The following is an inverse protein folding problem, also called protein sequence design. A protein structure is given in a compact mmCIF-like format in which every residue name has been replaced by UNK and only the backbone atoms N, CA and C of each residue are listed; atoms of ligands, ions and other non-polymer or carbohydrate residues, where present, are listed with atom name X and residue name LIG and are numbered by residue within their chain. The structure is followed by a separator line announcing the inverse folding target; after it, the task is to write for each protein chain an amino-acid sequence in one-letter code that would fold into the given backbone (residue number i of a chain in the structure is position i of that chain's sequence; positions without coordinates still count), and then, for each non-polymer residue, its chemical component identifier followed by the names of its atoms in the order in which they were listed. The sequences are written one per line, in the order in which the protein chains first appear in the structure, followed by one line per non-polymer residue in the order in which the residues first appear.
data_IF_929648840209
#
_entry.id   IF_929648840209
#
_cell.length_a   1.000
_cell.length_b   1.000
_cell.length_c   1.000
_cell.angle_alpha   90.00
_cell.angle_beta   90.00
_cell.angle_gamma   90.00
#
_symmetry.space_group_name_H-M   'P 1'
#
loop_
_entity.id
_entity.type
_entity.pdbx_description
1 polymer ?
#
# COMPACT_ATOMS: atom_id res chain seq x y z
N UNK A 1 21.06 7.93 -19.87
CA UNK A 1 19.40 7.62 -19.10
C UNK A 1 19.16 6.96 -20.11
N UNK A 2 19.19 6.67 -21.27
CA UNK A 2 18.92 5.64 -22.15
C UNK A 2 19.52 3.96 -21.80
N UNK A 3 20.72 4.28 -21.08
CA UNK A 3 21.26 3.05 -21.06
C UNK A 3 20.71 2.21 -19.42
N UNK A 4 20.05 2.83 -18.61
CA UNK A 4 19.19 2.78 -16.98
C UNK A 4 18.03 2.02 -17.42
N UNK A 5 17.37 2.52 -18.56
CA UNK A 5 16.12 2.07 -18.99
C UNK A 5 16.31 0.88 -19.86
N UNK A 6 17.32 0.83 -20.72
CA UNK A 6 17.53 -0.72 -21.12
C UNK A 6 17.62 -1.66 -20.44
N UNK A 7 18.71 -1.47 -19.40
CA UNK A 7 19.05 -2.44 -18.05
C UNK A 7 17.83 -2.87 -17.37
N UNK A 8 16.96 -1.96 -16.81
CA UNK A 8 15.62 -2.07 -16.39
C UNK A 8 14.48 -3.22 -17.11
N UNK A 9 14.59 -2.64 -18.81
CA UNK A 9 13.76 -3.13 -19.27
C UNK A 9 14.45 -4.55 -19.49
N UNK A 10 15.34 -5.30 -19.30
CA UNK A 10 15.83 -6.21 -19.68
C UNK A 10 15.81 -7.02 -18.29
N UNK A 11 15.83 -6.37 -17.03
CA UNK A 11 15.77 -7.12 -16.32
C UNK A 11 14.09 -7.10 -15.92
N UNK A 12 13.28 -6.70 -15.79
CA UNK A 12 11.86 -6.73 -15.96
C UNK A 12 11.39 -8.12 -16.89
N UNK A 13 12.33 -8.08 -18.05
CA UNK A 13 11.64 -9.14 -19.13
C UNK A 13 12.40 -10.64 -18.04
N UNK A 14 13.76 -10.51 -18.09
CA UNK A 14 14.16 -11.79 -17.41
C UNK A 14 13.87 -12.12 -15.79
N UNK A 15 12.80 -11.18 -14.77
CA UNK A 15 11.94 -11.62 -13.99
C UNK A 15 10.40 -11.91 -14.23
N UNK A 16 10.11 -11.49 -16.11
CA UNK A 16 9.06 -12.50 -15.97
C UNK A 16 9.36 -13.68 -16.77
N UNK A 17 10.11 -13.52 -17.58
CA UNK A 17 10.40 -14.96 -18.08
C UNK A 17 10.78 -16.37 -17.02
N UNK A 18 11.20 -15.59 -15.88
CA UNK A 18 11.36 -16.82 -14.44
C UNK A 18 9.89 -17.07 -14.30
N UNK A 19 8.66 -16.87 -14.43
CA UNK A 19 7.64 -16.78 -13.95
C UNK A 19 6.90 -18.20 -14.73
N UNK A 20 7.79 -18.84 -16.02
CA UNK A 20 7.36 -19.99 -16.81
C UNK A 20 7.80 -21.76 -16.30
N UNK A 21 8.40 -21.12 -15.37
CA UNK A 21 9.36 -22.83 -14.89
C UNK A 21 7.99 -23.25 -13.79
N UNK A 22 7.73 -22.68 -12.90
CA UNK A 22 7.38 -23.37 -11.90
C UNK A 22 5.57 -22.72 -11.60
N UNK A 23 4.58 -23.71 -11.58
CA UNK A 23 3.08 -22.83 -12.21
C UNK A 23 2.60 -22.87 -10.16
N UNK A 24 3.20 -23.32 -9.61
CA UNK A 24 3.12 -23.26 -8.14
C UNK A 24 3.68 -21.76 -7.47
N UNK A 25 4.79 -21.21 -7.94
CA UNK A 25 5.21 -20.15 -7.29
C UNK A 25 5.25 -19.00 -8.20
N UNK A 26 4.26 -17.67 -7.63
CA UNK A 26 4.13 -16.54 -8.25
C UNK A 26 5.01 -15.26 -7.36
N UNK A 27 5.93 -14.70 -8.05
CA UNK A 27 6.24 -13.55 -8.01
C UNK A 27 5.15 -12.39 -8.25
N UNK A 28 5.32 -11.48 -7.84
CA UNK A 28 4.68 -10.01 -8.05
C UNK A 28 5.30 -8.18 -7.46
N UNK A 29 4.73 -7.90 -7.75
CA UNK A 29 5.08 -6.49 -7.38
C UNK A 29 3.78 -5.24 -7.19
N UNK A 30 3.48 -4.80 -6.36
CA UNK A 30 2.60 -3.53 -6.57
C UNK A 30 2.83 -2.39 -6.29
N UNK A 31 2.05 -1.35 -6.97
CA UNK A 31 2.53 0.13 -6.75
C UNK A 31 1.12 0.65 -6.58
N UNK A 32 0.79 0.84 -5.97
CA UNK A 32 -0.36 2.18 -5.34
C UNK A 32 -0.19 3.58 -5.00
N UNK A 33 -0.84 4.20 -4.70
CA UNK A 33 -1.54 5.70 -4.51
C UNK A 33 -3.21 6.07 -4.08
N UNK A 34 -3.23 6.17 -2.80
CA UNK A 34 -4.19 6.57 -1.69
C UNK A 34 -4.63 7.97 -1.42
N UNK A 35 -5.45 7.60 -0.36
CA UNK A 35 -5.88 8.79 0.62
C UNK A 35 -6.10 8.15 1.69
N UNK A 36 -5.33 9.43 2.89
CA UNK A 36 -5.58 9.00 3.88
C UNK A 36 -6.21 10.16 4.86
N UNK A 37 -7.52 8.90 5.75
CA UNK A 37 -8.07 9.99 6.94
C UNK A 37 -8.17 9.38 8.26
N UNK A 38 -8.13 10.37 9.03
CA UNK A 38 -8.39 9.41 10.63
C UNK A 38 -9.42 10.59 11.21
N UNK A 39 -10.16 9.09 12.04
CA UNK A 39 -11.01 10.28 12.63
C UNK A 39 -10.19 9.67 14.47
N UNK A 40 -10.58 10.69 15.26
CA UNK A 40 -10.17 10.89 16.79
C UNK A 40 -10.83 11.41 17.51
N UNK A 41 -10.88 11.06 19.24
CA UNK A 41 -11.50 11.59 19.93
C UNK A 41 -10.74 12.40 21.03
N UNK A 42 -10.67 13.50 21.20
CA UNK A 42 -12.34 14.16 21.38
C UNK A 42 -12.31 14.46 19.64
N UNK A 43 -12.94 15.27 19.17
CA UNK A 43 -13.83 15.15 17.50
C UNK A 43 -12.74 16.48 17.36
N UNK A 44 -11.31 16.15 16.36
CA UNK A 44 -11.13 17.43 15.81
C UNK A 44 -11.62 17.41 14.41
N UNK A 45 -11.09 18.98 13.92
CA UNK A 45 -11.14 19.40 12.53
C UNK A 45 -10.36 18.68 11.95
N UNK A 46 -10.71 17.39 10.70
CA UNK A 46 -9.37 16.43 10.07
C UNK A 46 -9.99 16.62 8.73
N UNK A 47 -9.16 16.71 8.14
CA UNK A 47 -8.64 16.90 6.12
C UNK A 47 -8.18 15.57 5.81
N UNK A 48 -8.84 14.92 5.10
CA UNK A 48 -7.96 13.52 4.05
C UNK A 48 -6.98 14.22 3.47
N UNK A 49 -5.72 13.42 3.01
CA UNK A 49 -4.79 14.36 2.41
C UNK A 49 -4.35 13.29 0.98
N UNK A 50 -3.90 13.41 0.15
CA UNK A 50 -4.03 12.65 -1.22
C UNK A 50 -2.34 12.55 -1.39
N UNK A 51 -2.25 11.56 -2.32
CA UNK A 51 -0.82 11.58 -2.94
C UNK A 51 0.17 10.59 -1.63
N UNK A 52 -0.92 9.26 -1.40
CA UNK A 52 0.35 9.04 -0.07
C UNK A 52 0.30 7.64 -0.98
N UNK A 53 1.27 6.83 -0.90
CA UNK A 53 1.76 5.71 -1.86
C UNK A 53 2.06 4.67 -1.29
N UNK A 54 2.02 3.59 -2.57
CA UNK A 54 2.87 2.27 -1.23
C UNK A 54 3.35 1.61 -2.78
N UNK A 55 4.34 0.84 -2.67
CA UNK A 55 4.97 -0.22 -3.65
C UNK A 55 5.44 -1.54 -2.89
N UNK A 56 5.31 -2.61 -3.41
CA UNK A 56 5.78 -3.55 -2.70
C UNK A 56 6.21 -4.90 -3.49
N UNK A 57 7.01 -6.36 -2.91
CA UNK A 57 7.03 -7.08 -3.69
C UNK A 57 5.70 -8.37 -2.98
N UNK A 58 5.76 -8.93 -3.49
CA UNK A 58 4.96 -10.65 -3.03
C UNK A 58 5.06 -11.53 -3.72
N UNK A 59 5.18 -12.42 -2.87
CA UNK A 59 5.63 -13.84 -3.13
C UNK A 59 4.06 -14.98 -2.60
N UNK A 60 3.80 -15.71 -3.89
CA UNK A 60 2.61 -16.62 -3.31
C UNK A 60 3.25 -17.65 -3.74
N UNK A 61 2.42 -19.33 -3.04
CA UNK A 61 2.37 -20.16 -3.37
C UNK A 61 1.03 -20.68 -3.60
N UNK A 62 0.97 -21.98 -4.61
CA UNK A 62 -0.30 -22.25 -4.57
C UNK A 62 -0.58 -23.42 -4.56
N UNK A 63 -1.34 -24.23 -3.41
CA UNK A 63 -1.11 -25.53 -3.79
C UNK A 63 -1.89 -26.25 -4.61
N UNK A 64 -1.90 -27.91 -5.32
CA UNK A 64 -2.96 -28.56 -6.37
C UNK A 64 -4.03 -28.63 -5.46
N UNK A 65 -4.23 -28.59 -4.04
CA UNK A 65 -5.83 -28.84 -3.70
C UNK A 65 -7.17 -27.50 -3.41
N UNK A 66 -7.95 -27.77 -4.46
CA UNK A 66 -8.73 -26.85 -4.64
C UNK A 66 -8.76 -25.72 -3.77
N UNK A 67 -8.98 -26.44 -2.81
CA UNK A 67 -9.96 -25.37 -1.37
C UNK A 67 -8.01 -24.92 -0.31
N UNK A 68 -7.48 -25.57 -0.46
CA UNK A 68 -6.41 -25.24 0.39
C UNK A 68 -5.54 -23.72 -0.01
N UNK A 69 -6.21 -23.07 -1.29
CA UNK A 69 -5.54 -21.72 -2.16
C UNK A 69 -4.08 -21.55 -1.99
N UNK A 70 -3.47 -20.28 -2.02
CA UNK A 70 -2.47 -19.50 -2.33
C UNK A 70 -1.94 -19.55 -0.83
N UNK A 71 -0.58 -19.25 -0.58
CA UNK A 71 -0.27 -19.11 0.64
C UNK A 71 1.04 -18.02 0.25
N UNK A 72 1.00 -16.85 1.05
CA UNK A 72 2.35 -16.08 0.60
C UNK A 72 2.77 -14.76 1.74
N UNK A 73 3.42 -14.29 1.47
CA UNK A 73 4.19 -12.92 1.94
C UNK A 73 4.20 -11.86 1.17
N UNK A 74 4.25 -10.65 1.80
CA UNK A 74 4.53 -9.98 1.08
C UNK A 74 5.45 -8.95 1.51
N UNK A 75 6.25 -7.73 1.07
CA UNK A 75 6.97 -6.79 1.68
C UNK A 75 6.80 -6.19 1.31
N UNK A 76 5.93 -4.81 1.97
CA UNK A 76 5.35 -3.62 1.13
C UNK A 76 6.14 -2.17 1.99
N UNK A 77 6.32 -1.32 1.25
CA UNK A 77 6.56 0.03 1.73
C UNK A 77 5.63 0.99 1.62
N UNK A 78 4.41 1.25 2.98
CA UNK A 78 3.57 2.41 2.81
C UNK A 78 3.91 3.66 3.25
N UNK A 79 3.10 4.71 2.66
CA UNK A 79 2.92 5.99 3.41
C UNK A 79 1.34 6.36 3.72
N UNK A 80 1.36 6.25 5.36
CA UNK A 80 -0.51 6.90 5.58
C UNK A 80 0.01 8.42 6.24
N UNK A 81 -1.05 9.14 6.25
CA UNK A 81 -0.96 10.16 6.74
C UNK A 81 -2.06 10.74 7.12
N UNK A 82 -2.33 12.13 7.72
CA UNK A 82 -3.36 12.65 8.35
C UNK A 82 -3.09 14.44 8.38
N UNK A 83 -4.40 14.91 8.01
CA UNK A 83 -3.85 16.23 8.38
C UNK A 83 -5.44 16.74 9.25
N UNK A 84 -4.71 17.31 10.17
CA UNK A 84 -5.75 18.14 11.60
C UNK A 84 -5.43 19.81 11.88
N UNK A 85 -6.84 20.46 11.67
CA UNK A 85 -6.79 21.94 12.41
C UNK A 85 -6.42 22.23 13.84
N UNK A 86 -5.06 22.62 13.98
CA UNK A 86 -4.65 22.78 15.78
C UNK A 86 -5.28 24.20 16.00
N UNK A 87 -6.24 25.11 15.27
CA UNK A 87 -6.84 26.27 15.59
C UNK A 87 -8.04 26.35 15.76
N UNK A 88 -8.91 24.76 15.74
CA UNK A 88 -9.93 24.80 15.30
C UNK A 88 -11.10 25.56 16.07
N UNK A 89 -10.98 25.34 17.47
CA UNK A 89 -11.43 25.69 18.54
C UNK A 89 -11.36 27.49 18.88
N UNK A 90 -10.59 28.18 18.20
CA UNK A 90 -10.19 29.46 18.37
C UNK A 90 -10.59 30.82 16.90
N UNK A 91 -11.10 29.92 15.77
CA UNK A 91 -11.06 30.83 14.95
C UNK A 91 -12.40 30.04 14.42
N UNK A 92 -13.23 31.31 14.03
CA UNK A 92 -14.74 30.74 13.69
C UNK A 92 -14.81 30.62 12.18
N UNK A 93 -13.96 30.77 11.54
CA UNK A 93 -14.44 30.18 9.79
C UNK A 93 -13.14 29.62 9.35
N UNK A 94 -13.50 28.08 8.77
CA UNK A 94 -12.79 27.31 8.50
C UNK A 94 -11.89 27.53 7.40
N UNK A 95 -11.56 28.66 6.48
CA UNK A 95 -10.51 29.33 5.66
C UNK A 95 -9.22 29.63 6.39
N UNK A 96 -9.24 30.06 7.75
CA UNK A 96 -8.41 30.09 8.78
C UNK A 96 -7.75 29.29 9.55
N UNK A 97 -8.67 28.33 8.94
CA UNK A 97 -7.78 27.06 10.18
C UNK A 97 -6.18 26.51 9.79
N UNK A 98 -5.26 26.36 10.61
CA UNK A 98 -3.95 25.96 10.84
C UNK A 98 -3.56 24.87 10.33
N UNK A 99 -3.63 24.16 9.30
CA UNK A 99 -3.44 22.11 9.12
C UNK A 99 -1.92 22.19 9.68
N UNK A 100 -1.71 21.14 10.55
CA UNK A 100 -0.58 19.94 10.69
C UNK A 100 -0.96 18.89 9.64
N UNK A 101 -0.37 18.71 8.90
CA UNK A 101 0.02 17.54 7.91
C UNK A 101 1.67 16.40 8.45
N UNK A 102 0.71 15.27 9.09
CA UNK A 102 1.48 13.91 9.27
C UNK A 102 1.61 12.95 8.40
N UNK A 103 2.85 12.36 8.17
CA UNK A 103 3.24 11.54 6.92
C UNK A 103 3.81 10.34 7.90
N UNK A 104 3.67 9.37 7.51
CA UNK A 104 4.28 8.08 8.32
C UNK A 104 4.56 6.95 7.31
N UNK A 105 5.29 6.84 7.63
CA UNK A 105 6.45 5.82 6.43
C UNK A 105 6.54 4.51 7.24
N UNK A 106 6.31 3.32 6.74
CA UNK A 106 5.83 2.18 7.74
C UNK A 106 6.76 1.18 6.73
N UNK A 107 7.44 0.13 6.96
CA UNK A 107 7.08 -1.08 6.40
C UNK A 107 5.98 -2.13 7.18
N UNK A 108 5.48 -2.99 5.91
CA UNK A 108 4.77 -3.76 6.17
C UNK A 108 4.85 -5.20 5.75
N UNK A 109 4.20 -6.41 6.74
CA UNK A 109 4.67 -7.27 6.15
C UNK A 109 3.17 -8.20 6.28
N UNK A 110 2.60 -8.17 5.24
CA UNK A 110 1.59 -9.56 5.43
C UNK A 110 1.95 -10.97 4.97
N UNK A 111 1.25 -11.68 5.77
CA UNK A 111 1.13 -12.88 5.85
C UNK A 111 -0.65 -13.14 5.54
N UNK A 112 -0.25 -14.37 3.79
CA UNK A 112 -1.54 -13.74 3.08
C UNK A 112 -2.34 -15.26 3.01
N UNK A 113 -3.49 -15.70 3.24
CA UNK A 113 -3.74 -16.88 2.87
C UNK A 113 -5.07 -16.33 1.73
N UNK A 114 -5.00 -16.92 0.35
CA UNK A 114 -5.92 -16.83 -0.39
C UNK A 114 -6.59 -18.08 -0.62
N UNK A 115 -7.37 -18.70 -0.54
CA UNK A 115 -8.46 -19.57 -1.06
C UNK A 115 -8.90 -18.91 -2.05
N UNK A 116 -9.30 -19.91 -3.19
CA UNK A 116 -9.53 -20.03 -4.60
C UNK A 116 -10.26 -20.97 -4.80
N UNK A 117 -11.41 -20.67 -6.05
CA UNK A 117 -12.78 -21.34 -6.90
C UNK A 117 -12.55 -21.04 -7.95
N UNK A 118 -12.41 -22.44 -9.03
CA UNK A 118 -12.22 -22.11 -10.16
C UNK A 118 -13.97 -22.06 -11.04
N UNK A 119 -14.70 -21.21 -11.58
CA UNK A 119 -15.68 -21.85 -12.15
C UNK A 119 -15.82 -21.69 -13.71
N UNK A 120 -16.63 -22.01 -14.43
CA UNK A 120 -17.24 -21.57 -15.81
C UNK A 120 -16.09 -22.38 -16.69
N UNK A 121 -15.62 -23.64 -16.27
CA UNK A 121 -14.81 -24.59 -16.75
C UNK A 121 -13.01 -23.93 -16.73
N UNK A 122 -12.98 -23.68 -15.42
CA UNK A 122 -11.92 -23.05 -15.00
C UNK A 122 -11.00 -21.75 -16.14
N UNK A 123 -12.20 -21.03 -16.68
CA UNK A 123 -12.19 -19.13 -17.31
C UNK A 123 -11.92 -18.27 -16.38
N UNK A 124 -12.61 -18.47 -15.06
CA UNK A 124 -13.14 -17.59 -14.13
C UNK A 124 -12.39 -17.79 -12.91
N UNK A 125 -11.73 -17.37 -11.84
CA UNK A 125 -11.00 -17.87 -10.90
C UNK A 125 -11.52 -16.19 -9.45
N UNK A 126 -12.51 -16.95 -8.85
CA UNK A 126 -12.70 -16.66 -7.62
C UNK A 126 -11.58 -16.61 -6.46
N UNK A 127 -11.28 -15.58 -5.84
CA UNK A 127 -10.62 -15.73 -4.50
C UNK A 127 -11.17 -14.73 -3.37
N UNK A 128 -10.94 -14.89 -2.11
CA UNK A 128 -11.00 -14.25 -1.09
C UNK A 128 -9.21 -14.16 -0.79
N UNK A 129 -9.34 -12.98 0.27
CA UNK A 129 -8.17 -12.97 0.44
C UNK A 129 -7.86 -12.55 2.11
N UNK A 130 -7.17 -13.25 2.73
CA UNK A 130 -7.41 -12.89 4.60
C UNK A 130 -5.64 -12.73 4.68
N UNK A 131 -5.53 -11.97 5.41
CA UNK A 131 -3.73 -11.19 5.61
C UNK A 131 -3.68 -11.27 7.43
N UNK A 132 -2.68 -11.48 7.93
CA UNK A 132 -2.14 -11.31 9.25
C UNK A 132 -1.29 -9.92 8.98
N UNK A 133 -0.95 -8.68 9.32
CA UNK A 133 -0.34 -7.70 8.75
C UNK A 133 0.59 -7.14 10.10
N UNK A 134 2.62 -7.50 9.70
CA UNK A 134 2.57 -6.89 10.82
C UNK A 134 3.31 -5.42 10.32
N UNK A 135 3.19 -4.12 11.16
CA UNK A 135 3.72 -2.95 10.21
C UNK A 135 4.87 -2.45 11.49
N UNK A 136 6.19 -1.70 10.73
CA UNK A 136 6.82 -0.89 11.53
C UNK A 136 7.13 0.58 10.95
N UNK A 137 6.81 1.14 11.55
CA UNK A 137 6.76 2.71 11.46
C UNK A 137 8.46 3.17 11.14
N UNK A 138 8.62 3.67 10.38
CA UNK A 138 10.53 4.13 9.96
C UNK A 138 10.44 5.63 10.28
N UNK A 139 9.69 6.52 9.75
CA UNK A 139 9.44 7.41 10.03
C UNK A 139 7.88 8.29 10.26
N UNK A 140 8.37 9.17 11.02
CA UNK A 140 7.58 10.15 11.36
C UNK A 140 7.30 11.61 11.06
N UNK A 141 7.21 12.27 10.10
CA UNK A 141 7.09 13.63 9.43
C UNK A 141 5.48 14.22 9.35
N UNK A 142 5.66 15.62 10.67
CA UNK A 142 5.17 16.87 10.70
C UNK A 142 5.34 17.99 9.70
N UNK A 143 4.45 18.51 9.18
CA UNK A 143 4.45 19.68 8.28
C UNK A 143 3.59 20.32 8.22
N UNK A 144 3.84 21.89 8.19
CA UNK A 144 3.02 22.78 8.71
C UNK A 144 2.42 23.65 7.23
N UNK A 145 1.31 23.77 7.03
CA UNK A 145 0.92 24.65 5.70
C UNK A 145 1.89 25.96 5.43
N UNK A 146 1.80 26.64 7.29
CA UNK A 146 2.81 27.99 6.88
C UNK A 146 4.13 27.78 6.47
N UNK A 147 4.59 26.60 6.32
CA UNK A 147 6.07 26.32 6.35
C UNK A 147 6.58 26.34 4.62
N UNK A 148 5.16 26.04 4.25
CA UNK A 148 5.39 25.74 2.19
C UNK A 148 4.63 26.97 1.46
N UNK A 149 4.47 28.15 2.24
CA UNK A 149 4.24 29.45 1.67
C UNK A 149 5.37 30.35 1.60
N UNK A 150 6.13 29.92 2.50
CA UNK A 150 7.25 31.13 2.29
C UNK A 150 8.67 30.00 1.33
#
# INVERSE_FOLDING_TARGET
MQRHIRTALFALAALAAWQGASAQHTLGFTVGSGMGNVRVQPQQEMRAIWGLYSGGLSWRYYGKQRFVGGFGIDLEFQQQGFSFATNASQVEEKKDYLYYTRHVNSVVLPIVWQPHFYMLRNHVRIYLEAAATFSYNISSTYENEQARAN
#
